data_IF_775964241293
#
_entry.id   IF_775964241293
#
_cell.length_a   1.000
_cell.length_b   1.000
_cell.length_c   1.000
_cell.angle_alpha   90.00
_cell.angle_beta   90.00
_cell.angle_gamma   90.00
#
_symmetry.space_group_name_H-M   'P 1'
#
loop_
_entity.id
_entity.type
_entity.pdbx_description
1 polymer ?
#
# COMPACT_ATOMS: atom_id res chain seq x y z
N UNK A 1 -26.20 24.25 -7.03
CA UNK A 1 -26.28 23.21 -5.98
C UNK A 1 -24.63 22.77 -6.26
N UNK A 2 -23.64 22.22 -5.25
CA UNK A 2 -22.62 21.67 -5.80
C UNK A 2 -23.33 19.89 -5.83
N UNK A 3 -22.97 19.15 -6.62
CA UNK A 3 -23.41 17.71 -6.18
C UNK A 3 -23.39 17.37 -4.93
N UNK A 4 -24.42 16.74 -4.77
CA UNK A 4 -23.56 15.99 -3.09
C UNK A 4 -22.90 14.91 -3.31
N UNK A 5 -22.21 15.05 -2.09
CA UNK A 5 -21.08 14.08 -2.56
C UNK A 5 -21.50 12.63 -2.26
N UNK A 6 -21.04 11.60 -3.67
CA UNK A 6 -21.49 10.52 -4.02
C UNK A 6 -21.07 9.40 -2.31
N UNK A 7 -21.76 8.70 -2.08
CA UNK A 7 -21.78 7.52 -1.17
C UNK A 7 -20.39 7.01 -1.63
N UNK A 8 -19.27 6.64 -0.84
CA UNK A 8 -18.28 5.72 -1.21
C UNK A 8 -18.25 4.61 -0.54
N UNK A 9 -18.07 2.88 -0.85
CA UNK A 9 -17.92 1.47 -0.12
C UNK A 9 -15.98 2.03 -0.10
N UNK A 10 -15.57 1.90 0.74
CA UNK A 10 -14.15 0.85 1.68
C UNK A 10 -14.17 -0.43 2.02
N UNK A 11 -13.94 -0.93 1.07
CA UNK A 11 -13.62 -2.55 1.11
C UNK A 11 -12.24 -2.45 1.57
N UNK A 12 -12.17 -2.57 3.30
CA UNK A 12 -11.47 -2.41 4.23
C UNK A 12 -10.53 -4.08 4.56
N UNK A 13 -9.16 -3.72 4.16
CA UNK A 13 -8.36 -4.59 4.82
C UNK A 13 -7.91 -4.45 6.16
N UNK A 14 -6.69 -5.39 6.60
CA UNK A 14 -5.62 -5.09 7.37
C UNK A 14 -4.62 -3.63 7.39
N UNK A 15 -4.56 -3.01 8.28
CA UNK A 15 -2.91 -2.25 8.56
C UNK A 15 -4.25 -0.86 8.71
N UNK A 16 -3.22 0.43 8.45
CA UNK A 16 -3.54 1.88 9.08
C UNK A 16 -4.47 2.52 7.72
N UNK A 17 -4.02 2.10 6.35
CA UNK A 17 -4.89 2.63 5.27
C UNK A 17 -6.30 3.20 5.39
N UNK A 18 -7.04 1.81 5.71
CA UNK A 18 -8.76 1.76 5.85
C UNK A 18 -8.94 3.18 6.91
N UNK A 19 -7.98 3.13 7.82
CA UNK A 19 -8.48 4.21 9.09
C UNK A 19 -7.85 5.70 8.69
N UNK A 20 -6.92 6.06 7.64
CA UNK A 20 -6.90 7.16 7.20
C UNK A 20 -7.80 7.41 6.13
N UNK A 21 -8.22 6.59 5.50
CA UNK A 21 -9.28 6.80 4.72
C UNK A 21 -10.66 7.33 5.30
N UNK A 22 -10.71 6.57 6.21
CA UNK A 22 -11.82 6.87 6.99
C UNK A 22 -12.52 8.35 7.54
N UNK A 23 -10.79 8.80 8.03
CA UNK A 23 -10.48 9.83 8.87
C UNK A 23 -11.15 11.02 7.72
N UNK A 24 -10.51 10.81 6.70
CA UNK A 24 -10.56 11.79 5.05
C UNK A 24 -11.99 11.68 5.15
N UNK A 25 -13.16 10.55 4.63
CA UNK A 25 -14.30 11.29 4.30
C UNK A 25 -15.03 11.64 5.58
N UNK A 26 -15.09 11.31 7.37
CA UNK A 26 -15.24 12.31 8.09
C UNK A 26 -15.00 13.46 8.13
N UNK A 27 -13.51 14.31 7.62
CA UNK A 27 -13.78 15.51 7.74
C UNK A 27 -14.32 15.80 6.82
N UNK A 28 -14.09 15.98 5.44
CA UNK A 28 -14.92 15.77 4.15
C UNK A 28 -16.53 15.76 4.19
N UNK A 29 -17.42 15.34 5.25
CA UNK A 29 -18.31 15.27 5.83
C UNK A 29 -18.77 14.16 4.04
N UNK A 30 -17.95 13.40 3.78
CA UNK A 30 -18.23 12.69 2.37
C UNK A 30 -18.97 11.22 2.94
N UNK A 31 -20.80 10.75 2.71
CA UNK A 31 -21.02 9.96 3.08
C UNK A 31 -20.17 8.47 2.88
N UNK A 32 -19.91 7.70 3.43
CA UNK A 32 -19.35 5.95 3.34
C UNK A 32 -19.78 5.26 4.01
N UNK A 33 -19.48 4.21 3.16
CA UNK A 33 -19.79 2.28 4.14
C UNK A 33 -18.46 1.57 4.33
N UNK A 34 -17.68 1.17 5.55
CA UNK A 34 -17.29 0.15 5.43
C UNK A 34 -17.58 -1.46 5.19
N UNK A 35 -16.94 -1.96 3.73
CA UNK A 35 -17.42 -3.23 3.69
C UNK A 35 -15.91 -4.32 4.20
N UNK A 36 -16.46 -4.26 5.49
CA UNK A 36 -15.05 -5.26 6.34
C UNK A 36 -15.47 -6.80 6.34
N UNK A 37 -14.19 -7.16 6.20
CA UNK A 37 -14.35 -8.70 5.89
C UNK A 37 -13.72 -9.04 7.19
N UNK A 38 -14.80 -10.41 7.79
CA UNK A 38 -14.25 -11.55 8.74
C UNK A 38 -12.99 -11.86 8.54
N UNK A 39 -12.04 -11.83 9.81
CA UNK A 39 -10.89 -12.51 9.70
C UNK A 39 -10.19 -11.36 9.32
N UNK A 40 -10.08 -10.71 8.50
CA UNK A 40 -9.52 -9.55 8.11
C UNK A 40 -9.05 -8.20 8.77
N UNK A 41 -10.28 -7.59 8.55
CA UNK A 41 -10.78 -6.10 9.36
C UNK A 41 -10.60 -6.75 10.60
N UNK A 42 -9.80 -5.46 11.25
CA UNK A 42 -9.94 -5.11 12.62
C UNK A 42 -11.32 -4.40 13.18
N UNK A 43 -11.80 -5.40 14.43
CA UNK A 43 -13.26 -4.91 14.77
C UNK A 43 -12.90 -4.06 15.70
N UNK A 44 -12.32 -3.15 16.18
CA UNK A 44 -11.47 -1.76 16.27
C UNK A 44 -12.15 -0.37 15.25
N UNK A 45 -11.68 -1.05 13.56
CA UNK A 45 -11.71 0.23 12.62
C UNK A 45 -13.21 0.25 12.60
N UNK A 46 -13.98 -0.44 12.92
CA UNK A 46 -15.75 0.02 12.37
C UNK A 46 -15.88 0.00 13.72
N UNK A 47 -15.55 0.36 14.58
CA UNK A 47 -16.29 0.77 16.13
C UNK A 47 -16.76 2.09 15.44
N UNK A 48 -18.18 2.26 15.82
CA UNK A 48 -18.85 3.83 15.93
C UNK A 48 -18.91 3.92 14.20
N UNK A 49 -18.15 3.07 13.46
CA UNK A 49 -17.69 3.15 12.00
C UNK A 49 -19.65 2.88 11.17
N UNK A 50 -20.18 3.47 10.19
CA UNK A 50 -21.37 2.54 9.33
C UNK A 50 -20.09 1.47 8.87
N UNK A 51 -20.51 0.30 8.60
CA UNK A 51 -20.23 -1.16 8.42
C UNK A 51 -20.91 -2.14 7.85
N UNK A 52 -20.90 -2.97 6.69
CA UNK A 52 -21.02 -4.42 7.01
C UNK A 52 -20.05 -5.13 7.37
N UNK A 53 -20.18 -6.67 7.98
CA UNK A 53 -19.54 -7.77 7.37
C UNK A 53 -19.71 -8.80 6.29
N UNK A 54 -18.38 -9.13 5.70
CA UNK A 54 -18.65 -9.61 4.84
C UNK A 54 -17.64 -11.16 5.04
N UNK A 55 -18.33 -12.37 4.61
CA UNK A 55 -16.95 -13.73 3.63
C UNK A 55 -16.73 -12.78 2.81
N UNK A 56 -15.48 -13.70 2.60
CA UNK A 56 -14.57 -13.60 1.34
C UNK A 56 -15.63 -14.64 0.17
N UNK A 57 -16.15 -14.31 -0.86
CA UNK A 57 -17.12 -14.37 -2.16
C UNK A 57 -18.28 -13.95 -1.58
N UNK A 58 -18.44 -13.27 -0.45
CA UNK A 58 -20.00 -12.70 -0.38
C UNK A 58 -20.28 -11.54 -1.46
N UNK A 59 -20.07 -11.72 -2.75
CA UNK A 59 -19.74 -10.71 -3.76
C UNK A 59 -21.39 -10.13 -3.99
N UNK A 60 -22.12 -10.91 -4.19
CA UNK A 60 -23.64 -10.64 -4.64
C UNK A 60 -23.96 -9.92 -3.18
N UNK A 61 -24.14 -10.01 -2.31
CA UNK A 61 -24.45 -9.59 -1.03
C UNK A 61 -23.95 -8.05 -0.82
N UNK A 62 -22.52 -7.56 -1.39
CA UNK A 62 -21.67 -6.54 -1.40
C UNK A 62 -22.47 -5.61 -2.16
N UNK A 63 -22.60 -6.42 -3.91
CA UNK A 63 -23.39 -5.90 -4.52
C UNK A 63 -24.75 -5.62 -4.59
N UNK A 64 -25.58 -5.81 -3.78
CA UNK A 64 -26.91 -5.64 -3.33
C UNK A 64 -26.83 -4.51 -2.57
N UNK A 65 -25.82 -4.85 -1.30
CA UNK A 65 -25.74 -3.80 -0.19
C UNK A 65 -25.63 -2.07 -1.12
N UNK A 66 -24.70 -2.11 -1.62
CA UNK A 66 -24.22 -1.21 -2.76
C UNK A 66 -25.46 -0.27 -3.76
N UNK A 67 -26.11 -1.13 -4.19
CA UNK A 67 -27.28 -0.83 -4.81
C UNK A 67 -28.58 -0.47 -4.28
N UNK A 68 -28.81 -0.85 -3.22
CA UNK A 68 -29.78 -0.69 -2.24
C UNK A 68 -29.12 1.06 -1.86
N UNK A 69 -28.46 1.37 -1.55
CA UNK A 69 -27.21 2.58 -1.22
C UNK A 69 -27.04 3.38 -2.08
N UNK A 70 -27.58 3.19 -3.08
CA UNK A 70 -26.46 4.18 -4.46
C UNK A 70 -25.27 4.12 -4.56
N UNK A 71 -24.25 3.23 -4.62
CA UNK A 71 -23.06 3.76 -4.17
C UNK A 71 -22.48 2.87 -5.77
N UNK A 72 -22.14 3.93 -6.05
CA UNK A 72 -21.31 3.76 -7.28
C UNK A 72 -19.07 3.45 -7.28
N UNK A 73 -19.30 4.59 -5.95
CA UNK A 73 -17.61 4.71 -6.29
C UNK A 73 -17.04 3.85 -5.03
N UNK A 74 -16.00 2.92 -5.49
CA UNK A 74 -15.36 1.94 -4.57
C UNK A 74 -14.17 2.09 -4.19
N UNK A 75 -13.38 2.05 -2.68
CA UNK A 75 -12.07 2.28 -2.59
C UNK A 75 -11.95 0.80 -1.97
N UNK A 76 -10.54 0.59 -2.05
CA UNK A 76 -9.81 -0.80 -1.91
C UNK A 76 -8.37 -0.41 -0.71
N UNK A 77 -8.64 -0.62 0.47
CA UNK A 77 -7.52 -0.52 1.07
C UNK A 77 -7.52 -1.13 2.36
N UNK A 78 -5.80 -1.47 2.67
CA UNK A 78 -5.73 -2.35 3.73
C UNK A 78 -5.30 -3.36 3.30
N UNK A 79 -3.97 -4.52 3.62
CA UNK A 79 -3.28 -5.78 3.80
C UNK A 79 -4.54 -6.90 3.32
N UNK A 80 -4.45 -7.37 2.47
CA UNK A 80 -5.42 -8.96 2.48
C UNK A 80 -4.53 -9.90 2.53
N UNK A 81 -4.65 -11.18 3.56
CA UNK A 81 -3.97 -11.80 3.66
C UNK A 81 -5.11 -13.07 3.12
N UNK A 82 -3.94 -14.47 2.36
CA UNK A 82 -4.81 -15.50 1.93
C UNK A 82 -5.55 -16.08 3.08
N UNK A 83 -6.99 -15.84 2.13
CA UNK A 83 -7.85 -16.21 3.57
C UNK A 83 -7.98 -17.48 4.45
N UNK A 84 -8.06 -17.70 5.16
CA UNK A 84 -8.45 -19.30 5.72
C UNK A 84 -9.80 -19.75 5.09
N UNK A 85 -10.09 -21.33 4.89
CA UNK A 85 -11.16 -21.47 4.67
C UNK A 85 -12.28 -21.33 5.63
N UNK A 86 -12.57 -20.78 6.63
CA UNK A 86 -13.47 -20.61 7.34
C UNK A 86 -13.80 -19.08 7.18
N UNK A 87 -13.21 -18.32 6.38
CA UNK A 87 -13.32 -17.01 6.06
C UNK A 87 -13.68 -16.54 4.24
N UNK A 88 -14.04 -17.76 3.71
CA UNK A 88 -14.53 -18.22 2.33
C UNK A 88 -15.75 -18.54 2.26
N UNK A 89 -16.79 -17.99 1.86
CA UNK A 89 -18.45 -18.26 1.98
C UNK A 89 -18.57 -17.68 0.33
N UNK A 90 -18.52 -18.41 -0.69
CA UNK A 90 -19.30 -18.12 -2.21
C UNK A 90 -20.37 -18.08 -2.20
N UNK A 91 -21.25 -16.63 -2.16
CA UNK A 91 -22.67 -16.78 -2.83
C UNK A 91 -22.48 -17.04 -4.34
N UNK A 92 -23.81 -17.15 -4.96
CA UNK A 92 -23.77 -17.23 -5.99
C UNK A 92 -23.02 -16.76 -7.57
N UNK A 93 -23.29 -15.06 -6.76
CA UNK A 93 -22.16 -14.13 -7.30
C UNK A 93 -20.99 -14.58 -7.22
N UNK A 94 -20.41 -15.09 -5.94
CA UNK A 94 -18.87 -15.33 -5.76
C UNK A 94 -18.98 -16.51 -6.76
N UNK A 95 -19.52 -17.75 -6.78
CA UNK A 95 -19.03 -19.18 -7.54
C UNK A 95 -18.51 -18.47 -8.77
N UNK A 96 -19.55 -17.33 -9.61
CA UNK A 96 -19.29 -16.63 -11.03
C UNK A 96 -17.82 -16.19 -10.92
N UNK A 97 -17.99 -15.39 -10.33
CA UNK A 97 -16.63 -14.35 -10.50
C UNK A 97 -15.34 -15.02 -10.22
N UNK A 98 -15.36 -16.43 -9.04
CA UNK A 98 -14.76 -17.21 -8.92
C UNK A 98 -14.11 -18.45 -10.40
N UNK A 99 -15.41 -18.68 -11.17
CA UNK A 99 -15.36 -19.15 -12.56
C UNK A 99 -14.58 -18.41 -13.62
N UNK A 100 -14.91 -17.29 -13.89
CA UNK A 100 -14.40 -16.38 -14.57
C UNK A 100 -13.05 -15.97 -14.05
N UNK A 101 -12.54 -16.17 -13.19
CA UNK A 101 -11.13 -15.81 -12.63
C UNK A 101 -10.46 -16.94 -12.95
N UNK A 102 -10.77 -18.30 -12.71
CA UNK A 102 -9.82 -19.39 -13.12
C UNK A 102 -9.21 -19.52 -11.74
N UNK A 103 -8.68 -21.17 -11.67
CA UNK A 103 -8.38 -21.26 -10.35
C UNK A 103 -6.16 -21.35 -10.24
N UNK A 104 -5.77 -20.66 -11.49
CA UNK A 104 -4.52 -20.86 -11.38
C UNK A 104 -4.10 -19.24 -10.85
N UNK A 105 -5.61 -18.25 -10.80
CA UNK A 105 -4.90 -16.44 -10.59
C UNK A 105 -4.70 -16.10 -9.06
N UNK A 106 -5.34 -17.36 -8.19
CA UNK A 106 -5.02 -17.06 -6.94
C UNK A 106 -3.77 -17.15 -6.18
N UNK A 107 -3.01 -15.64 -6.57
CA UNK A 107 -1.87 -15.59 -5.65
C UNK A 107 -0.64 -14.25 -6.52
N UNK A 108 -1.47 -13.95 -7.34
CA UNK A 108 -0.80 -12.66 -8.65
C UNK A 108 -1.47 -11.64 -8.46
N UNK A 109 -1.09 -10.33 -8.38
CA UNK A 109 -1.34 -9.22 -8.73
C UNK A 109 -2.40 -9.34 -10.27
N UNK A 110 -2.22 -10.28 -11.04
CA UNK A 110 -3.65 -10.60 -12.07
C UNK A 110 -4.48 -10.62 -11.51
N UNK A 111 -4.51 -11.01 -10.41
CA UNK A 111 -6.03 -11.45 -9.40
C UNK A 111 -6.97 -10.00 -9.72
N UNK A 112 -5.89 -8.93 -8.78
CA UNK A 112 -6.92 -7.76 -8.18
C UNK A 112 -7.00 -7.35 -9.55
N UNK A 113 -6.37 -7.33 -10.33
CA UNK A 113 -6.95 -6.69 -11.77
C UNK A 113 -7.93 -7.16 -12.51
N UNK A 114 -7.85 -8.20 -12.15
CA UNK A 114 -9.37 -8.85 -13.05
C UNK A 114 -10.74 -8.72 -12.04
N UNK A 115 -10.61 -8.50 -10.75
CA UNK A 115 -11.22 -8.24 -9.71
C UNK A 115 -12.12 -7.02 -10.14
N UNK A 116 -10.85 -5.59 -10.01
CA UNK A 116 -11.57 -4.63 -10.68
C UNK A 116 -12.25 -4.27 -12.07
N UNK A 117 -11.47 -4.94 -12.86
CA UNK A 117 -11.95 -5.19 -14.37
C UNK A 117 -13.80 -5.87 -13.72
N UNK A 118 -13.95 -6.92 -13.29
CA UNK A 118 -15.93 -7.13 -13.70
C UNK A 118 -16.42 -6.22 -12.58
N UNK A 119 -15.35 -5.47 -11.69
CA UNK A 119 -16.41 -4.58 -10.81
C UNK A 119 -16.87 -3.32 -11.63
N UNK A 120 -15.60 -2.64 -12.31
CA UNK A 120 -16.72 -1.90 -13.28
C UNK A 120 -16.74 -1.83 -14.57
N UNK A 121 -16.96 -3.38 -15.20
CA UNK A 121 -17.86 -4.42 -16.00
C UNK A 121 -18.96 -4.16 -15.56
N UNK A 122 -19.61 -3.81 -14.05
CA UNK A 122 -20.82 -3.52 -13.43
C UNK A 122 -21.54 -1.76 -13.30
N UNK A 123 -20.41 -0.80 -13.98
CA UNK A 123 -20.55 -0.53 -13.59
C UNK A 123 -20.28 0.73 -12.27
N UNK A 124 -19.52 0.23 -11.54
CA UNK A 124 -18.96 0.67 -10.36
C UNK A 124 -17.35 1.66 -10.89
N UNK A 125 -17.38 2.39 -10.42
CA UNK A 125 -16.07 3.12 -10.08
C UNK A 125 -15.07 3.02 -9.09
N UNK A 126 -14.27 2.03 -9.54
CA UNK A 126 -12.53 1.72 -8.26
C UNK A 126 -11.41 2.74 -8.03
N UNK A 127 -11.76 3.81 -7.58
CA UNK A 127 -10.94 5.16 -6.73
C UNK A 127 -9.80 4.60 -6.28
N UNK A 128 -8.76 5.47 -6.62
CA UNK A 128 -7.30 5.02 -6.21
C UNK A 128 -7.37 5.74 -4.75
N UNK A 129 -6.54 5.06 -3.30
CA UNK A 129 -6.23 5.63 -2.36
C UNK A 129 -5.40 7.01 -3.11
N UNK A 130 -4.97 7.41 -3.59
CA UNK A 130 -4.09 8.26 -4.18
C UNK A 130 -5.05 9.83 -4.82
N UNK A 131 -6.08 9.62 -5.08
CA UNK A 131 -7.01 10.44 -6.02
C UNK A 131 -7.82 11.07 -4.47
N UNK A 132 -7.35 10.05 -3.42
CA UNK A 132 -8.96 10.83 -1.97
C UNK A 132 -7.71 11.63 -1.04
N UNK A 133 -6.09 10.71 -1.41
CA UNK A 133 -5.22 10.62 0.08
C UNK A 133 -4.14 11.84 -0.54
N UNK A 134 -4.47 12.46 -2.02
CA UNK A 134 -3.28 13.41 -2.36
C UNK A 134 -1.94 14.15 -1.34
N UNK A 135 -2.54 14.39 -0.10
CA UNK A 135 -2.12 14.83 0.75
C UNK A 135 -1.08 14.23 1.64
N UNK A 136 -1.28 12.98 1.50
CA UNK A 136 -0.36 11.52 2.18
C UNK A 136 0.30 11.12 0.72
N UNK A 137 0.14 11.68 -0.08
CA UNK A 137 1.84 11.10 -1.22
C UNK A 137 2.76 11.85 -0.52
N UNK A 138 4.34 11.21 -0.77
CA UNK A 138 5.12 11.63 -0.02
C UNK A 138 5.64 12.72 -1.38
N UNK A 139 6.14 13.99 -1.19
CA UNK A 139 6.38 15.14 -1.66
C UNK A 139 8.13 14.74 -2.11
N UNK A 140 8.60 15.56 -3.40
CA UNK A 140 9.29 15.22 -4.11
C UNK A 140 10.33 16.24 -2.96
N UNK A 141 11.74 15.58 -2.85
CA UNK A 141 12.63 16.29 -2.43
C UNK A 141 12.99 15.26 -0.61
N UNK A 142 14.18 16.05 0.25
CA UNK A 142 14.33 15.60 1.09
C UNK A 142 13.47 16.18 2.17
N UNK A 143 13.10 15.18 3.09
CA UNK A 143 11.94 15.51 4.32
C UNK A 143 12.02 15.61 5.77
N UNK A 144 13.23 15.47 5.91
CA UNK A 144 14.06 15.58 6.90
C UNK A 144 15.16 16.39 7.29
N UNK A 145 15.64 16.95 8.42
CA UNK A 145 17.00 17.55 8.15
C UNK A 145 18.32 17.43 7.78
N UNK A 146 18.47 15.77 8.07
CA UNK A 146 19.33 15.16 7.62
C UNK A 146 19.48 14.94 6.03
N UNK A 147 20.80 15.10 5.53
CA UNK A 147 20.39 14.96 4.13
C UNK A 147 21.60 13.46 4.03
N UNK A 148 21.02 12.70 2.52
CA UNK A 148 21.89 12.04 1.98
C UNK A 148 23.19 12.82 2.00
N UNK A 149 24.41 11.77 2.10
CA UNK A 149 25.65 12.11 1.83
C UNK A 149 25.78 11.07 0.35
N UNK A 150 27.39 11.38 -0.17
CA UNK A 150 28.09 10.68 -1.52
C UNK A 150 27.23 9.28 -1.50
N UNK A 151 27.77 8.36 -0.22
CA UNK A 151 27.44 6.88 -0.57
C UNK A 151 26.28 6.98 -0.41
N UNK A 152 25.51 7.35 0.04
CA UNK A 152 23.70 7.01 0.66
C UNK A 152 22.83 7.53 -0.76
N UNK A 153 23.50 8.42 -1.67
CA UNK A 153 22.88 8.79 -3.24
C UNK A 153 23.72 7.51 -4.06
N UNK A 154 24.42 6.98 -4.15
CA UNK A 154 25.08 5.74 -4.69
C UNK A 154 24.38 4.77 -3.91
N UNK A 155 23.67 4.42 -2.86
CA UNK A 155 23.34 3.23 -2.34
C UNK A 155 21.87 3.48 -3.18
N UNK A 156 21.10 4.54 -3.07
CA UNK A 156 19.70 5.22 -3.69
C UNK A 156 20.06 4.55 -5.30
N UNK A 157 20.86 5.39 -5.72
CA UNK A 157 20.98 4.84 -7.47
C UNK A 157 20.81 3.28 -7.76
N UNK A 158 21.80 2.55 -6.98
CA UNK A 158 22.22 0.70 -7.05
C UNK A 158 20.29 0.25 -6.48
N UNK A 159 19.75 0.78 -5.72
CA UNK A 159 18.73 0.07 -5.18
C UNK A 159 17.46 0.49 -6.39
N UNK A 160 17.21 1.63 -7.17
CA UNK A 160 16.67 1.75 -8.30
C UNK A 160 16.70 1.10 -9.45
N UNK A 161 17.89 0.91 -9.75
CA UNK A 161 18.59 0.11 -10.67
C UNK A 161 17.39 -1.70 -10.36
N UNK A 162 18.14 -1.76 -9.57
CA UNK A 162 17.52 -3.32 -8.90
C UNK A 162 16.03 -3.53 -8.71
N UNK A 163 15.61 -2.81 -8.23
CA UNK A 163 14.28 -2.40 -8.32
C UNK A 163 13.70 -2.42 -10.09
N UNK A 164 14.06 -1.66 -10.79
CA UNK A 164 13.74 -1.72 -12.08
C UNK A 164 13.83 -2.63 -12.86
N UNK A 165 15.39 -3.34 -13.01
CA UNK A 165 15.44 -4.83 -12.83
C UNK A 165 14.18 -5.63 -12.46
N UNK A 166 13.90 -5.77 -11.38
CA UNK A 166 12.87 -6.81 -11.01
C UNK A 166 11.75 -6.84 -11.15
N UNK A 167 11.08 -5.19 -11.37
CA UNK A 167 10.13 -5.07 -11.71
C UNK A 167 9.08 -5.80 -12.47
N UNK A 168 9.83 -6.11 -14.02
CA UNK A 168 9.15 -7.00 -15.11
C UNK A 168 8.71 -8.61 -14.35
N UNK A 169 9.60 -8.91 -13.69
CA UNK A 169 9.63 -10.38 -12.69
C UNK A 169 8.59 -10.04 -11.57
N UNK A 170 7.98 -9.10 -11.49
CA UNK A 170 6.67 -8.84 -10.39
C UNK A 170 7.64 -9.06 -9.29
N UNK A 171 8.81 -8.95 -8.27
CA UNK A 171 9.05 -9.19 -7.19
C UNK A 171 9.21 -8.12 -6.44
N UNK A 172 8.40 -8.17 -5.35
CA UNK A 172 8.97 -6.95 -4.18
C UNK A 172 8.58 -5.67 -5.00
N UNK A 173 8.49 -4.57 -4.08
CA UNK A 173 8.76 -3.06 -4.25
C UNK A 173 9.74 -2.19 -3.48
N UNK A 174 10.52 -3.48 -2.38
CA UNK A 174 11.48 -2.53 -1.73
C UNK A 174 13.00 -3.31 -1.76
N UNK A 175 14.03 -2.86 -1.39
CA UNK A 175 15.55 -3.00 -1.23
C UNK A 175 16.00 -2.41 -0.15
N UNK A 176 17.09 -2.95 0.54
CA UNK A 176 18.24 -2.36 1.56
C UNK A 176 19.84 -2.97 0.88
N UNK A 177 20.54 -1.40 0.85
CA UNK A 177 21.78 -1.51 0.09
C UNK A 177 21.99 -0.86 1.31
N UNK A 178 23.56 -1.62 1.33
CA UNK A 178 24.33 -0.61 2.03
C UNK A 178 25.92 -0.86 1.47
N UNK A 179 26.61 0.36 1.01
CA UNK A 179 27.78 0.72 0.48
C UNK A 179 28.22 -0.50 -0.68
N UNK A 180 27.08 -0.18 -1.72
CA UNK A 180 26.71 -0.88 -3.11
C UNK A 180 26.43 -1.94 -3.08
N UNK A 181 26.34 -2.71 -1.85
CA UNK A 181 26.19 -4.44 -1.33
C UNK A 181 24.44 -4.24 -1.30
N UNK A 182 23.72 -4.80 -2.35
CA UNK A 182 22.21 -5.80 -1.56
C UNK A 182 22.04 -6.60 -0.89
N UNK A 183 21.45 -6.10 0.56
CA UNK A 183 21.80 -6.76 2.19
C UNK A 183 20.12 -7.90 1.67
N UNK A 184 19.30 -7.40 1.42
CA UNK A 184 18.18 -8.15 0.97
C UNK A 184 16.93 -7.32 -0.22
N UNK A 185 16.00 -8.17 -0.69
CA UNK A 185 15.25 -7.76 -1.72
C UNK A 185 13.76 -8.08 -1.18
N UNK A 186 12.86 -7.23 -1.03
CA UNK A 186 11.28 -8.00 -0.89
C UNK A 186 10.75 -8.49 -1.87
N UNK A 187 10.06 -9.68 -1.42
CA UNK A 187 9.20 -10.92 -1.60
C UNK A 187 8.21 -10.89 -0.64
N UNK A 188 7.70 -12.22 -0.72
CA UNK A 188 6.24 -12.35 -0.21
C UNK A 188 6.21 -11.66 1.60
N UNK A 189 7.35 -11.91 1.98
CA UNK A 189 7.70 -11.58 3.13
C UNK A 189 7.18 -10.05 3.87
N UNK A 190 7.12 -9.41 2.86
CA UNK A 190 7.07 -7.74 2.67
C UNK A 190 7.96 -7.35 3.50
N UNK A 191 8.03 -5.95 3.34
CA UNK A 191 8.84 -4.80 3.85
C UNK A 191 9.67 -5.00 4.97
N UNK A 192 8.79 -5.28 6.24
CA UNK A 192 9.03 -5.16 7.84
C UNK A 192 10.06 -6.54 7.94
N UNK A 193 9.59 -7.40 7.28
CA UNK A 193 10.93 -9.17 7.70
C UNK A 193 11.98 -8.57 6.62
N UNK A 194 11.69 -7.71 5.53
CA UNK A 194 12.63 -7.36 4.63
C UNK A 194 13.88 -6.51 5.78
N UNK A 195 13.49 -5.53 6.25
CA UNK A 195 13.66 -4.70 6.89
C UNK A 195 14.71 -5.73 8.36
N UNK A 196 13.55 -6.44 8.66
CA UNK A 196 14.57 -7.12 9.97
C UNK A 196 15.78 -8.13 9.66
N UNK A 197 15.84 -8.85 7.97
CA UNK A 197 16.44 -9.13 7.62
C UNK A 197 17.86 -8.81 7.24
N UNK A 198 17.65 -7.63 6.87
CA UNK A 198 18.92 -6.46 6.57
C UNK A 198 19.17 -6.26 7.51
N UNK A 199 18.87 -5.87 8.09
CA UNK A 199 19.77 -5.54 9.87
C UNK A 199 20.65 -6.39 10.37
N UNK A 200 20.04 -8.09 10.20
CA UNK A 200 21.02 -9.22 10.58
C UNK A 200 21.89 -9.24 9.82
N UNK A 201 22.11 -8.53 8.71
CA UNK A 201 23.38 -9.26 7.87
C UNK A 201 24.21 -7.65 7.62
N UNK A 202 23.65 -6.76 7.99
CA UNK A 202 24.71 -5.28 8.01
C UNK A 202 26.01 -5.55 8.22
N UNK A 203 27.22 -4.88 7.35
CA UNK A 203 28.48 -5.06 7.99
C UNK A 203 28.81 -4.03 8.60
N UNK A 204 30.09 -3.78 9.11
CA UNK A 204 30.77 -2.45 9.78
C UNK A 204 30.51 -1.70 8.87
N UNK A 205 30.55 -0.46 9.11
CA UNK A 205 30.13 0.95 7.79
C UNK A 205 29.71 1.67 8.26
N UNK A 206 28.64 2.46 7.18
CA UNK A 206 27.61 3.14 7.12
C UNK A 206 26.87 2.35 7.12
N UNK A 207 25.71 2.89 7.80
CA UNK A 207 24.73 1.69 7.87
C UNK A 207 23.98 1.64 6.79
N UNK A 208 22.71 0.71 5.85
CA UNK A 208 22.36 0.26 4.72
C UNK A 208 20.64 1.99 4.45
N UNK A 209 20.54 1.79 3.39
CA UNK A 209 19.41 2.43 3.18
C UNK A 209 18.12 1.79 2.42
N UNK A 210 16.99 1.89 3.08
CA UNK A 210 15.75 1.49 2.58
C UNK A 210 15.42 1.69 1.02
N UNK A 211 15.17 1.77 0.08
CA UNK A 211 14.85 1.95 -1.26
C UNK A 211 13.23 1.68 -1.75
N UNK A 212 12.05 1.98 -1.99
CA UNK A 212 10.58 1.55 -2.29
C UNK A 212 10.06 2.26 -2.76
N UNK A 213 9.90 1.56 -4.47
CA UNK A 213 9.33 2.19 -5.20
C UNK A 213 8.49 1.64 -6.28
N UNK A 214 7.17 2.15 -6.73
CA UNK A 214 6.08 1.37 -7.15
C UNK A 214 6.71 0.68 -8.66
N UNK A 215 6.61 -0.64 -8.37
CA UNK A 215 6.71 -1.33 -9.57
C UNK A 215 6.21 -0.89 -10.92
N UNK A 216 6.75 -1.19 -12.00
CA UNK A 216 6.00 -0.35 -13.41
C UNK A 216 4.58 -0.59 -14.20
N UNK A 217 4.54 -1.92 -13.28
CA UNK A 217 2.50 -2.13 -13.68
C UNK A 217 2.08 -2.65 -12.81
N UNK A 218 2.51 -1.79 -11.47
CA UNK A 218 1.78 -1.47 -10.00
C UNK A 218 0.47 -0.93 -10.38
N UNK A 219 -0.60 -2.24 -10.34
CA UNK A 219 -1.96 -1.41 -9.95
C UNK A 219 -2.21 -0.29 -8.83
N UNK A 220 -1.76 0.90 -8.80
CA UNK A 220 -1.85 2.13 -7.81
C UNK A 220 -3.21 2.53 -7.31
N UNK A 221 -4.58 2.24 -7.90
CA UNK A 221 -5.82 2.39 -7.13
C UNK A 221 -5.95 1.45 -5.97
N UNK A 222 -5.35 0.68 -5.81
CA UNK A 222 -5.51 -0.49 -4.77
C UNK A 222 -3.72 -1.52 -4.09
N UNK A 223 -2.92 -0.83 -5.03
CA UNK A 223 -1.46 -1.39 -4.22
C UNK A 223 -0.45 -0.06 -4.34
N UNK A 224 -0.64 1.07 -3.66
CA UNK A 224 0.44 1.90 -3.50
C UNK A 224 1.79 1.38 -2.30
N UNK A 225 2.57 1.76 -2.36
CA UNK A 225 3.51 1.42 -1.63
C UNK A 225 3.35 2.58 -0.08
N UNK A 226 3.54 1.86 0.88
CA UNK A 226 2.83 2.95 2.04
C UNK A 226 4.32 2.64 2.64
N UNK A 227 5.24 3.77 3.69
CA UNK A 227 5.48 3.71 5.07
C UNK A 227 4.54 5.03 5.77
N UNK A 228 5.61 4.44 7.40
CA UNK A 228 4.77 5.21 8.48
C UNK A 228 5.58 5.38 9.52
N UNK A 229 5.14 5.49 10.76
CA UNK A 229 6.15 5.62 12.04
C UNK A 229 6.60 3.77 11.83
N UNK A 230 5.78 3.15 11.88
CA UNK A 230 6.82 2.04 11.92
C UNK A 230 7.84 1.32 11.38
N UNK A 231 7.53 1.83 9.74
CA UNK A 231 8.56 1.79 9.20
C UNK A 231 9.92 2.17 9.61
N UNK A 232 9.70 3.33 10.14
CA UNK A 232 10.70 4.51 10.69
C UNK A 232 11.62 3.55 11.79
N UNK A 233 10.70 3.50 12.65
CA UNK A 233 10.88 2.19 14.15
C UNK A 233 11.91 1.02 13.84
N UNK A 234 11.31 0.35 12.87
CA UNK A 234 12.15 -1.08 12.32
C UNK A 234 13.11 -0.26 11.49
N UNK A 235 13.18 0.38 10.23
CA UNK A 235 14.16 0.60 10.19
C UNK A 235 15.82 1.36 11.15
N UNK A 236 15.14 2.29 11.88
CA UNK A 236 15.89 2.45 13.08
C UNK A 236 16.87 1.48 13.83
N UNK A 237 15.95 0.53 14.24
CA UNK A 237 16.33 -0.96 14.65
C UNK A 237 16.87 -1.42 14.47
N UNK A 238 16.97 -1.81 13.09
CA UNK A 238 17.84 -2.39 12.23
C UNK A 238 19.23 -1.84 11.39
N UNK A 239 19.32 -0.38 12.30
CA UNK A 239 20.42 0.33 11.96
C UNK A 239 20.79 0.87 10.59
N UNK A 240 19.78 0.87 9.64
CA UNK A 240 19.48 1.81 8.67
C UNK A 240 19.77 3.20 8.73
N UNK A 241 20.39 3.75 7.98
CA UNK A 241 20.21 5.63 8.00
C UNK A 241 19.82 6.55 7.43
N UNK A 242 18.60 5.53 6.45
CA UNK A 242 17.69 7.07 5.67
C UNK A 242 16.98 5.56 4.72
N UNK A 243 15.49 6.66 4.37
CA UNK A 243 14.67 5.82 3.76
C UNK A 243 14.27 6.63 2.26
N UNK A 244 14.51 6.04 1.70
CA UNK A 244 13.76 6.51 -0.09
C UNK A 244 12.91 6.13 -0.80
N UNK A 245 11.98 6.93 -0.94
CA UNK A 245 10.54 6.52 -1.71
C UNK A 245 10.43 7.16 -2.86
N UNK A 246 9.71 6.69 -3.80
CA UNK A 246 8.78 7.25 -4.79
C UNK A 246 7.97 8.24 -4.74
N UNK A 247 8.18 9.90 -5.03
CA UNK A 247 7.54 10.96 -4.65
C UNK A 247 6.19 10.53 -5.31
N UNK A 248 5.25 10.99 -4.89
CA UNK A 248 3.52 11.02 -5.74
C UNK A 248 3.29 9.73 -5.89
N UNK A 249 3.71 8.68 -5.10
CA UNK A 249 4.04 7.36 -5.58
C UNK A 249 3.42 6.00 -4.36
N UNK A 250 4.07 7.08 -3.12
CA UNK A 250 4.29 6.46 -1.51
C UNK A 250 3.23 7.15 -0.87
N UNK A 251 2.55 6.33 -0.03
CA UNK A 251 1.68 6.91 1.04
C UNK A 251 2.90 7.00 2.26
N UNK A 252 2.83 8.51 2.76
CA UNK A 252 3.09 8.78 3.67
C UNK A 252 2.55 8.47 5.12
N UNK A 253 1.94 7.72 6.13
CA UNK A 253 0.97 7.32 7.06
C UNK A 253 1.18 8.33 8.68
N UNK A 254 0.56 9.29 8.69
CA UNK A 254 0.75 10.17 9.58
C UNK A 254 2.26 10.75 9.70
N UNK A 255 2.78 11.75 8.27
CA UNK A 255 3.93 12.20 8.07
C UNK A 255 4.48 13.02 9.01
N UNK A 256 3.66 13.65 10.32
CA UNK A 256 4.29 14.51 10.66
C UNK A 256 5.14 13.76 11.88
N UNK A 257 4.44 12.91 12.70
CA UNK A 257 4.75 11.86 13.76
C UNK A 257 5.87 11.06 13.02
N UNK A 258 5.63 10.56 11.45
CA UNK A 258 6.60 9.70 11.33
C UNK A 258 8.47 10.37 10.85
N UNK A 259 7.68 11.80 9.93
CA UNK A 259 9.26 12.95 10.26
C UNK A 259 9.57 13.02 11.24
N UNK A 260 8.87 13.31 12.91
CA UNK A 260 9.36 13.54 13.91
C UNK A 260 10.19 11.88 14.67
N UNK A 261 9.63 11.07 14.18
CA UNK A 261 10.30 9.84 14.75
C UNK A 261 11.53 9.74 14.07
N UNK A 262 11.60 9.44 12.28
CA UNK A 262 12.47 9.61 11.54
C UNK A 262 14.13 10.75 12.11
N UNK A 263 13.84 11.90 12.31
CA UNK A 263 14.70 13.14 13.21
C UNK A 263 15.00 12.50 14.56
N UNK A 264 14.24 12.03 15.28
CA UNK A 264 15.04 11.86 16.71
C UNK A 264 15.61 10.39 16.54
N UNK A 265 15.46 9.32 15.68
CA UNK A 265 16.52 8.47 14.85
C UNK A 265 17.66 8.63 14.15
N UNK A 266 17.34 9.80 13.43
CA UNK A 266 18.82 9.90 12.86
C UNK A 266 18.53 9.39 11.91
N UNK A 267 17.34 9.35 11.20
CA UNK A 267 17.59 8.73 9.69
C UNK A 267 17.01 9.51 8.50
N UNK A 268 17.71 10.03 7.45
CA UNK A 268 17.16 10.68 6.23
C UNK A 268 16.01 9.99 5.87
N UNK A 269 14.92 10.90 5.35
CA UNK A 269 13.70 10.61 4.58
C UNK A 269 13.77 11.22 3.31
N UNK A 270 13.52 10.74 2.16
CA UNK A 270 13.95 11.42 0.89
C UNK A 270 12.94 10.72 0.03
N UNK A 271 11.60 11.38 -1.02
CA UNK A 271 11.24 11.51 -1.89
C UNK A 271 11.96 11.95 -3.34
N UNK A 272 12.24 10.62 -4.21
CA UNK A 272 12.73 10.67 -5.60
C UNK A 272 12.19 11.31 -6.08
N UNK A 273 12.25 12.17 -6.73
CA UNK A 273 11.46 12.23 -8.28
C UNK A 273 11.07 10.87 -9.45
N UNK A 274 9.48 10.81 -9.82
CA UNK A 274 9.46 8.99 -10.44
C UNK A 274 10.36 9.35 -11.92
N UNK A 275 10.60 10.44 -12.09
CA UNK A 275 11.82 10.26 -13.35
C UNK A 275 13.16 9.47 -13.01
N UNK A 276 13.01 9.87 -12.14
CA UNK A 276 14.30 8.88 -11.55
C UNK A 276 14.47 7.72 -11.10
N UNK A 277 12.94 7.03 -10.89
CA UNK A 277 12.57 5.78 -10.78
C UNK A 277 12.55 4.95 -11.34
N UNK A 278 12.18 5.39 -12.90
CA UNK A 278 11.80 4.41 -14.03
C UNK A 278 12.54 5.12 -15.50
N UNK A 279 13.93 4.51 -15.59
CA UNK A 279 14.98 4.37 -15.97
C UNK A 279 14.80 3.38 -17.36
N UNK A 280 14.49 4.12 -18.73
CA UNK A 280 14.34 3.30 -19.60
C UNK A 280 15.98 2.31 -19.33
N UNK A 281 15.50 1.29 -19.58
CA UNK A 281 17.39 0.26 -19.55
C UNK A 281 17.52 0.51 -21.37
#
# INVERSE_FOLDING_TARGET
>A
MLPKPTPIALFAGRGDLPRSLINVFQSQKRPFIVMAFRGQTEEKLVEGIPHIWLYFGEVGKAIRYMEENHIREIVMAGAISRPAMSEVRPDWEGIKWLTKIGPHALGDDNLLKRVIKMIEERGYQVVGPDDILVDLLAPEGILTPLEPDNQAWCDIGRGVEVLSALSPADVGQAVVVQEGLVLGIEAIEGTDALIARAGALQRSGLGGILIKIAKRQQEQRVDLPVIGEETVRKAAKAGLRGIAVEAGRTLTLNREEMLKLANEKSLFVLGLASARCHVSL
#
